data_IF_174510358082
#
_entry.id   IF_174510358082
#
_cell.length_a   1.000
_cell.length_b   1.000
_cell.length_c   1.000
_cell.angle_alpha   90.00
_cell.angle_beta   90.00
_cell.angle_gamma   90.00
#
_symmetry.space_group_name_H-M   'P 1'
#
loop_
_entity.id
_entity.type
_entity.pdbx_description
1 polymer ?
#
# COMPACT_ATOMS: atom_id res chain seq x y z
N UNK A 1 29.57 -31.62 -36.31
CA UNK A 1 29.78 -30.98 -34.74
C UNK A 1 28.70 -30.01 -34.05
N UNK A 2 28.40 -28.61 -34.73
CA UNK A 2 27.64 -27.73 -34.52
C UNK A 2 26.36 -27.72 -33.90
N UNK A 3 25.67 -28.68 -34.50
CA UNK A 3 23.78 -29.14 -33.64
C UNK A 3 23.92 -29.43 -32.20
N UNK A 4 25.34 -30.48 -31.92
CA UNK A 4 25.21 -30.91 -30.94
C UNK A 4 25.34 -29.74 -29.82
N UNK A 5 26.35 -29.26 -29.78
CA UNK A 5 26.52 -27.73 -29.05
C UNK A 5 25.91 -26.71 -28.67
N UNK A 6 24.84 -26.86 -29.78
CA UNK A 6 23.51 -25.32 -29.38
C UNK A 6 23.08 -26.77 -29.00
N UNK A 7 22.14 -27.44 -28.98
CA UNK A 7 21.54 -28.50 -27.97
C UNK A 7 21.89 -28.35 -26.59
N UNK A 8 23.20 -28.53 -26.39
CA UNK A 8 23.62 -28.19 -25.23
C UNK A 8 23.47 -26.98 -24.23
N UNK A 9 23.76 -26.07 -25.51
CA UNK A 9 23.58 -24.49 -23.93
C UNK A 9 22.24 -24.37 -24.18
N UNK A 10 21.07 -24.25 -25.35
CA UNK A 10 19.95 -24.53 -25.13
C UNK A 10 19.14 -25.11 -23.30
N UNK A 11 19.62 -26.35 -22.99
CA UNK A 11 19.40 -27.28 -22.30
C UNK A 11 19.73 -26.66 -20.97
N UNK A 12 21.06 -26.15 -20.71
CA UNK A 12 22.00 -25.58 -19.45
C UNK A 12 21.00 -24.19 -19.46
N UNK A 13 21.07 -23.24 -20.85
CA UNK A 13 19.50 -22.28 -19.69
C UNK A 13 18.36 -22.34 -19.63
N UNK A 14 17.73 -23.73 -20.16
CA UNK A 14 16.50 -24.26 -19.49
C UNK A 14 16.81 -24.43 -17.88
N UNK A 15 17.76 -25.01 -17.59
CA UNK A 15 18.01 -25.51 -15.99
C UNK A 15 17.89 -24.17 -15.56
N UNK A 16 18.69 -23.37 -16.10
CA UNK A 16 19.46 -22.15 -15.15
C UNK A 16 18.28 -21.05 -14.70
N UNK A 17 17.32 -20.97 -15.67
CA UNK A 17 15.95 -20.18 -16.06
C UNK A 17 14.83 -21.07 -14.70
N UNK A 18 14.97 -22.57 -14.47
CA UNK A 18 13.89 -23.23 -13.69
C UNK A 18 14.69 -23.33 -12.57
N UNK A 19 15.88 -23.06 -12.11
CA UNK A 19 16.50 -22.61 -10.83
C UNK A 19 15.94 -21.73 -10.18
N UNK A 20 16.29 -20.64 -10.74
CA UNK A 20 15.92 -18.85 -10.51
C UNK A 20 14.34 -18.68 -10.04
N UNK A 21 13.48 -19.60 -11.15
CA UNK A 21 11.69 -19.67 -10.74
C UNK A 21 11.69 -20.06 -9.73
N UNK A 22 12.08 -21.85 -9.64
CA UNK A 22 12.01 -22.11 -8.36
C UNK A 22 12.27 -21.77 -6.66
N UNK A 23 13.47 -20.95 -6.77
CA UNK A 23 13.96 -19.96 -5.77
C UNK A 23 12.82 -19.18 -5.59
N UNK A 24 12.10 -18.80 -6.54
CA UNK A 24 11.34 -17.24 -6.44
C UNK A 24 9.80 -17.64 -5.59
N UNK A 25 9.36 -19.09 -5.84
CA UNK A 25 8.26 -19.61 -5.60
C UNK A 25 8.03 -19.92 -3.94
N UNK A 26 9.67 -20.43 -3.64
CA UNK A 26 9.71 -20.70 -2.46
C UNK A 26 10.18 -19.60 -1.51
N UNK A 27 10.39 -18.37 -1.96
CA UNK A 27 10.51 -17.21 -0.88
C UNK A 27 8.99 -16.63 -0.82
N UNK A 28 8.38 -16.54 -1.58
CA UNK A 28 6.74 -16.03 -1.66
C UNK A 28 5.92 -17.06 -0.20
N UNK A 29 6.16 -18.22 -0.44
CA UNK A 29 5.74 -19.00 0.81
C UNK A 29 6.02 -18.98 2.11
N UNK A 30 7.48 -19.25 2.21
CA UNK A 30 8.02 -18.52 3.51
C UNK A 30 7.73 -16.89 3.69
N UNK A 31 7.58 -15.92 2.96
CA UNK A 31 6.59 -14.62 3.31
C UNK A 31 5.59 -14.91 4.07
N UNK A 32 4.72 -15.95 3.22
CA UNK A 32 3.16 -15.79 4.03
C UNK A 32 3.19 -16.58 5.26
N UNK A 33 4.09 -17.47 5.28
CA UNK A 33 3.78 -18.22 6.78
C UNK A 33 4.67 -17.26 7.85
N UNK A 34 5.59 -16.67 7.64
CA UNK A 34 6.40 -15.45 8.29
C UNK A 34 5.37 -14.91 8.70
N UNK A 35 4.65 -13.44 7.50
CA UNK A 35 3.56 -12.67 7.70
C UNK A 35 2.18 -13.45 9.46
N UNK A 36 1.63 -14.76 8.42
CA UNK A 36 0.84 -15.48 9.01
C UNK A 36 1.29 -15.82 10.59
N UNK A 37 2.60 -15.74 10.88
CA UNK A 37 3.33 -16.30 11.94
C UNK A 37 3.59 -14.67 12.99
N UNK A 38 3.90 -14.18 12.15
CA UNK A 38 3.90 -12.39 12.88
C UNK A 38 2.89 -11.58 13.59
N UNK A 39 1.81 -11.88 12.57
CA UNK A 39 0.46 -11.20 13.19
C UNK A 39 -0.91 -12.28 13.01
N UNK A 40 -0.58 -13.55 13.67
CA UNK A 40 -1.44 -14.43 13.92
C UNK A 40 -2.73 -14.86 13.38
N UNK A 41 -2.46 -15.21 12.16
CA UNK A 41 -3.47 -15.22 10.83
C UNK A 41 -3.58 -17.12 10.93
N UNK A 42 -4.74 -17.93 11.59
CA UNK A 42 -4.93 -19.40 11.16
C UNK A 42 -5.58 -19.31 9.92
N UNK A 43 -5.23 -20.15 8.96
CA UNK A 43 -5.56 -20.62 7.27
C UNK A 43 -7.17 -21.40 7.72
N UNK A 44 -8.34 -21.06 7.99
CA UNK A 44 -9.79 -21.37 8.05
C UNK A 44 -10.60 -20.26 7.10
N UNK A 45 -10.17 -18.87 6.34
CA UNK A 45 -11.09 -18.53 5.92
C UNK A 45 -11.04 -18.73 4.07
N UNK A 46 -9.57 -19.14 3.80
CA UNK A 46 -9.15 -19.13 2.34
C UNK A 46 -9.69 -19.97 1.46
N UNK A 47 -11.37 -20.42 1.49
CA UNK A 47 -11.58 -21.55 0.12
C UNK A 47 -12.64 -20.56 -0.53
N UNK A 48 -13.03 -19.17 -0.27
CA UNK A 48 -13.90 -18.36 -1.28
C UNK A 48 -13.40 -17.41 -2.24
N UNK A 49 -12.14 -17.38 -2.12
CA UNK A 49 -12.07 -16.12 -2.64
C UNK A 49 -11.38 -16.52 -4.34
N UNK A 50 -10.45 -18.15 -4.55
CA UNK A 50 -10.04 -18.71 -5.41
C UNK A 50 -10.71 -19.37 -6.00
N UNK A 51 -12.15 -18.97 -6.91
CA UNK A 51 -12.67 -19.08 -7.97
C UNK A 51 -13.03 -18.65 -9.04
N UNK A 52 -12.30 -17.12 -9.42
CA UNK A 52 -12.94 -16.14 -10.05
C UNK A 52 -11.54 -15.85 -10.17
N UNK A 53 -10.80 -16.09 -11.03
CA UNK A 53 -10.26 -14.86 -12.23
C UNK A 53 -9.43 -15.77 -13.41
N UNK A 54 -9.68 -16.72 -13.91
CA UNK A 54 -9.25 -16.87 -15.44
C UNK A 54 -10.23 -16.97 -16.59
N UNK A 55 -10.78 -15.46 -16.33
CA UNK A 55 -11.02 -14.90 -17.67
C UNK A 55 -11.22 -13.74 -17.32
N UNK A 56 -9.89 -13.18 -18.04
CA UNK A 56 -10.31 -11.38 -18.17
C UNK A 56 -10.84 -11.25 -20.07
N UNK A 57 -11.19 -10.09 -19.95
CA UNK A 57 -11.87 -9.70 -21.13
C UNK A 57 -12.81 -10.17 -21.99
N UNK A 58 -13.82 -9.33 -22.13
CA UNK A 58 -14.25 -8.26 -23.32
C UNK A 58 -15.35 -7.34 -22.96
N UNK A 59 -14.78 -5.87 -22.86
CA UNK A 59 -15.50 -4.79 -23.64
C UNK A 59 -16.84 -4.87 -24.02
N UNK A 60 -18.13 -4.89 -23.46
CA UNK A 60 -19.16 -3.28 -24.34
C UNK A 60 -20.64 -3.40 -23.27
N UNK A 61 -20.92 -2.29 -24.07
CA UNK A 61 -21.72 -1.29 -23.22
C UNK A 61 -23.44 -1.84 -22.88
N UNK A 62 -23.87 -1.19 -22.21
CA UNK A 62 -25.36 -0.97 -21.95
C UNK A 62 -26.13 -0.64 -20.99
N UNK A 63 -27.23 -0.03 -20.68
CA UNK A 63 -27.66 0.92 -19.93
C UNK A 63 -28.48 -0.21 -18.37
N UNK A 64 -28.87 0.35 -17.60
CA UNK A 64 -30.20 0.57 -16.96
C UNK A 64 -30.27 -0.21 -15.63
N UNK A 65 -30.26 0.13 -14.15
CA UNK A 65 -31.14 0.50 -13.58
C UNK A 65 -31.03 -0.42 -11.62
N UNK A 66 -30.60 0.63 -10.85
CA UNK A 66 -31.07 0.83 -9.67
C UNK A 66 -30.99 -0.90 -8.98
N UNK A 67 -30.53 -1.57 -8.35
CA UNK A 67 -31.50 -1.50 -6.61
C UNK A 67 -30.63 -1.24 -5.42
N UNK A 68 -31.14 -0.88 -4.29
CA UNK A 68 -30.17 -0.44 -3.24
C UNK A 68 -29.94 -1.90 -2.21
N UNK A 69 -28.96 -2.27 -1.66
CA UNK A 69 -28.87 -3.35 -0.62
C UNK A 69 -27.39 -2.81 -0.06
N UNK A 70 -28.47 -2.10 1.55
CA UNK A 70 -27.43 -2.30 2.52
C UNK A 70 -26.31 -3.34 2.86
N UNK A 71 -25.22 -3.57 2.64
CA UNK A 71 -24.09 -4.50 3.56
C UNK A 71 -22.93 -4.06 3.98
N UNK A 72 -23.06 -3.48 5.31
CA UNK A 72 -21.84 -3.97 6.48
C UNK A 72 -20.22 -3.21 6.26
N UNK A 73 -20.14 -2.40 7.00
CA UNK A 73 -18.93 -1.45 7.15
C UNK A 73 -18.12 -2.05 7.61
N UNK A 74 -17.07 -3.34 7.38
CA UNK A 74 -15.96 -3.66 7.91
C UNK A 74 -15.23 -3.25 9.42
N UNK A 75 -15.99 -2.95 10.28
CA UNK A 75 -15.16 -2.77 11.67
C UNK A 75 -14.23 -2.52 11.77
N UNK A 76 -13.68 -1.01 12.36
CA UNK A 76 -11.71 -0.35 12.49
C UNK A 76 -11.42 -1.97 12.68
N UNK A 77 -10.43 -2.33 12.51
CA UNK A 77 -9.26 -3.35 12.72
C UNK A 77 -8.05 -2.40 14.30
N UNK A 78 -8.79 -2.54 15.29
CA UNK A 78 -7.41 -1.98 16.34
C UNK A 78 -6.56 -2.95 16.58
N UNK A 79 -5.56 -2.35 16.28
CA UNK A 79 -4.24 -3.51 16.29
C UNK A 79 -3.74 -2.99 17.85
N UNK A 80 -3.70 -3.99 19.01
CA UNK A 80 -3.53 -3.74 20.36
C UNK A 80 -1.79 -3.39 20.43
N UNK A 81 -1.24 -2.27 21.06
CA UNK A 81 0.02 -2.28 21.93
C UNK A 81 0.89 -1.61 20.95
N UNK A 82 0.61 0.07 21.46
CA UNK A 82 1.58 1.01 20.76
C UNK A 82 2.46 1.02 21.97
N UNK A 83 3.75 1.30 21.66
CA UNK A 83 4.91 1.83 22.41
C UNK A 83 5.27 2.91 22.07
N UNK A 84 4.62 3.97 22.78
CA UNK A 84 5.06 5.52 21.90
C UNK A 84 6.52 5.69 21.59
N UNK A 85 6.73 5.58 20.34
CA UNK A 85 7.82 6.22 19.86
C UNK A 85 8.68 7.62 20.08
N UNK A 86 7.27 8.56 20.46
CA UNK A 86 7.67 9.88 20.36
C UNK A 86 7.44 10.62 18.73
N UNK A 87 7.55 9.71 18.04
CA UNK A 87 7.04 10.27 16.99
C UNK A 87 5.59 10.62 16.58
N UNK A 88 4.97 11.68 16.64
CA UNK A 88 3.49 12.28 16.44
C UNK A 88 2.90 10.94 15.47
N UNK A 89 3.27 11.18 14.37
CA UNK A 89 2.83 10.53 13.29
C UNK A 89 2.81 9.31 13.23
N UNK A 90 4.11 8.31 13.41
CA UNK A 90 4.09 7.04 13.97
C UNK A 90 3.26 6.67 15.10
N UNK A 91 2.76 7.80 15.78
CA UNK A 91 2.05 6.83 17.05
C UNK A 91 0.69 7.33 17.13
N UNK A 92 -0.09 8.23 16.23
CA UNK A 92 -1.50 8.20 15.38
C UNK A 92 -2.24 6.95 15.17
N UNK A 93 -3.41 7.13 15.47
CA UNK A 93 -4.28 5.88 15.59
C UNK A 93 -4.34 5.44 13.89
N UNK A 94 -3.77 4.69 13.01
CA UNK A 94 -3.82 4.11 11.75
C UNK A 94 -5.25 3.84 11.89
N UNK A 95 -6.10 4.46 10.58
CA UNK A 95 -7.45 4.10 10.46
C UNK A 95 -7.49 3.38 8.84
N UNK A 96 -8.17 2.56 8.10
CA UNK A 96 -8.90 2.51 7.05
C UNK A 96 -9.79 2.21 6.72
N UNK A 97 -10.37 2.50 5.47
CA UNK A 97 -11.72 2.11 4.76
C UNK A 97 -11.45 2.02 3.04
N UNK A 98 -12.74 1.39 2.98
CA UNK A 98 -12.92 0.95 0.99
C UNK A 98 -12.93 2.30 0.06
N UNK A 99 -12.51 2.94 -0.65
CA UNK A 99 -13.01 3.89 -1.15
C UNK A 99 -13.19 2.80 -2.91
N UNK A 100 -14.46 3.08 -3.20
CA UNK A 100 -14.70 2.19 -4.63
C UNK A 100 -14.49 0.59 -4.54
N UNK A 101 -13.00 0.26 -4.62
CA UNK A 101 -12.59 -1.05 -4.86
C UNK A 101 -11.14 -0.85 -4.44
N UNK A 102 -10.93 -0.08 -3.52
CA UNK A 102 -9.15 0.48 -3.32
C UNK A 102 -9.46 0.45 -1.95
N UNK A 103 -8.65 -0.01 -0.92
CA UNK A 103 -8.31 -0.15 -0.10
C UNK A 103 -7.32 1.43 0.56
N UNK A 104 -8.03 2.31 1.61
CA UNK A 104 -7.11 3.24 1.69
C UNK A 104 -6.84 3.47 3.31
N UNK A 105 -5.60 3.90 3.62
CA UNK A 105 -5.23 4.24 5.17
C UNK A 105 -5.34 6.19 5.15
N UNK A 106 -5.49 6.05 6.54
CA UNK A 106 -4.98 7.71 6.83
C UNK A 106 -4.76 7.35 8.67
N UNK A 107 -4.04 8.86 9.07
CA UNK A 107 -4.04 9.35 10.10
C UNK A 107 -4.36 10.32 10.49
N UNK A 108 -5.15 10.68 11.49
CA UNK A 108 -5.37 12.50 11.70
C UNK A 108 -4.53 13.28 12.86
N UNK A 109 -3.69 13.99 12.51
CA UNK A 109 -2.86 14.77 13.13
C UNK A 109 -2.98 16.44 13.52
N UNK A 110 -2.99 16.88 13.94
CA UNK A 110 -3.16 18.41 14.03
C UNK A 110 -2.25 19.14 13.29
N UNK A 111 -2.54 20.09 12.38
CA UNK A 111 -1.88 21.17 12.07
C UNK A 111 -0.70 21.64 12.80
N UNK A 112 -1.12 22.01 13.93
CA UNK A 112 0.26 22.27 14.47
C UNK A 112 1.31 21.24 15.00
N UNK A 113 0.91 20.33 14.94
CA UNK A 113 1.66 18.87 15.47
C UNK A 113 2.78 19.00 14.12
N UNK A 114 1.74 19.16 13.25
CA UNK A 114 2.54 18.37 11.78
C UNK A 114 3.76 19.24 11.48
N UNK A 115 3.76 20.88 11.97
CA UNK A 115 4.63 21.98 11.57
C UNK A 115 5.52 22.08 12.73
N UNK A 116 5.51 21.34 13.83
CA UNK A 116 6.26 20.86 14.60
C UNK A 116 7.37 19.89 14.53
N UNK A 117 7.14 18.44 13.73
CA UNK A 117 7.78 17.34 13.47
C UNK A 117 8.79 18.32 12.70
N UNK A 118 10.32 16.96 12.92
CA UNK A 118 11.49 17.00 12.66
C UNK A 118 11.51 16.26 11.30
N UNK A 119 12.39 16.48 10.22
CA UNK A 119 12.58 15.86 9.32
C UNK A 119 12.78 14.16 9.02
N UNK A 120 13.48 14.17 10.22
CA UNK A 120 13.42 12.32 10.43
C UNK A 120 12.40 11.62 11.07
N UNK A 121 11.66 12.58 12.01
CA UNK A 121 10.90 12.19 11.94
C UNK A 121 9.07 11.93 10.61
N UNK A 122 9.23 12.81 10.09
CA UNK A 122 8.74 12.75 8.96
C UNK A 122 9.39 11.34 7.90
N UNK A 123 10.36 11.76 7.59
CA UNK A 123 11.02 10.18 6.98
C UNK A 123 10.68 8.98 8.00
N UNK A 124 11.19 8.56 8.81
CA UNK A 124 10.90 7.41 9.81
C UNK A 124 9.15 7.26 9.49
N UNK A 125 9.03 7.81 9.50
CA UNK A 125 6.99 7.67 8.94
C UNK A 125 7.00 7.05 8.02
N UNK A 126 7.43 7.82 6.95
CA UNK A 126 7.14 7.49 5.36
C UNK A 126 7.65 6.09 5.50
N UNK A 127 8.89 5.59 5.85
CA UNK A 127 9.40 4.41 5.78
C UNK A 127 9.11 3.53 6.33
N UNK A 128 8.36 3.23 7.37
CA UNK A 128 8.30 2.26 8.54
C UNK A 128 6.90 2.12 8.23
N UNK A 129 6.23 3.04 7.97
CA UNK A 129 4.40 3.53 7.94
C UNK A 129 4.05 3.21 6.29
N UNK A 130 4.46 4.04 5.45
CA UNK A 130 3.74 3.76 4.22
C UNK A 130 4.65 3.17 3.40
N UNK A 131 6.09 3.15 3.47
CA UNK A 131 6.41 2.21 2.53
C UNK A 131 6.09 0.79 2.44
N UNK A 132 5.86 0.15 1.49
CA UNK A 132 5.17 -1.07 1.35
C UNK A 132 4.11 -1.55 2.05
N UNK A 133 3.34 -0.25 2.44
CA UNK A 133 2.24 -0.90 3.60
C UNK A 133 0.73 -1.49 2.52
N UNK A 134 0.69 -1.26 0.80
CA UNK A 134 -0.37 -2.09 0.47
C UNK A 134 -1.31 -1.28 0.20
N UNK A 135 -1.77 0.19 0.76
CA UNK A 135 -3.00 1.12 0.53
C UNK A 135 -2.56 1.33 -0.50
N UNK A 136 -3.87 1.96 -1.69
CA UNK A 136 -3.91 2.44 -3.04
C UNK A 136 -3.27 3.71 -2.59
N UNK A 137 -3.69 4.21 -1.57
CA UNK A 137 -3.09 5.53 -1.02
C UNK A 137 -3.41 5.91 0.93
N UNK A 138 -2.12 6.50 0.71
CA UNK A 138 -2.11 7.02 2.54
C UNK A 138 -2.21 8.37 2.26
N UNK A 139 -2.85 8.59 3.79
CA UNK A 139 -3.24 10.22 3.77
C UNK A 139 -2.80 10.71 5.21
N UNK A 140 -2.55 12.06 5.45
CA UNK A 140 -2.07 12.50 6.33
C UNK A 140 -2.93 13.29 6.93
N UNK A 141 -3.72 13.65 7.65
CA UNK A 141 -5.25 14.73 7.91
C UNK A 141 -4.93 15.74 8.95
N UNK A 142 -4.54 17.03 8.42
CA UNK A 142 -4.69 18.13 9.71
C UNK A 142 -5.67 18.86 9.97
N UNK A 143 -7.31 18.16 9.73
CA UNK A 143 -7.80 18.53 10.57
C UNK A 143 -9.02 19.88 10.15
N UNK A 144 -8.21 20.32 9.21
CA UNK A 144 -8.63 21.86 8.98
C UNK A 144 -9.33 21.80 7.42
N UNK A 145 -9.27 20.31 6.60
CA UNK A 145 -9.63 20.07 5.63
C UNK A 145 -8.31 20.11 4.44
N UNK A 146 -7.24 20.06 4.94
CA UNK A 146 -6.06 19.69 4.29
C UNK A 146 -5.52 18.78 4.41
N UNK A 147 -4.50 18.26 3.88
CA UNK A 147 -3.68 16.67 4.01
C UNK A 147 -2.57 16.70 3.15
N UNK A 148 -1.64 15.54 3.49
CA UNK A 148 -0.92 15.19 2.69
C UNK A 148 -0.88 13.86 2.21
N UNK A 149 -1.16 13.60 1.13
CA UNK A 149 -1.33 12.26 0.31
C UNK A 149 -0.18 11.63 -0.37
N UNK A 150 0.37 10.16 0.28
CA UNK A 150 1.21 9.41 -0.61
C UNK A 150 0.66 8.54 -1.58
N UNK A 151 -0.40 8.85 -2.26
CA UNK A 151 -0.18 8.21 -3.40
C UNK A 151 0.27 6.89 -3.89
N UNK A 152 -0.38 5.63 -4.28
CA UNK A 152 0.25 4.31 -4.37
C UNK A 152 0.96 3.69 -3.08
N UNK A 153 0.64 4.62 -2.26
CA UNK A 153 1.83 4.10 -0.88
C UNK A 153 2.99 4.41 -1.11
N UNK A 154 3.23 5.27 -2.07
CA UNK A 154 4.85 5.77 -2.52
C UNK A 154 5.44 6.61 -1.77
N UNK A 155 6.29 6.45 -0.84
CA UNK A 155 6.99 6.74 0.42
C UNK A 155 7.45 8.14 0.12
N UNK A 156 8.40 8.19 -0.88
CA UNK A 156 9.27 9.07 -1.59
C UNK A 156 8.88 9.94 -2.40
N UNK A 157 7.48 10.59 -2.66
CA UNK A 157 6.65 11.54 -3.04
C UNK A 157 5.42 11.66 -2.04
N UNK A 158 4.89 12.88 -1.82
CA UNK A 158 3.80 13.15 -1.50
C UNK A 158 2.87 14.22 -1.62
N UNK A 159 1.80 14.55 -1.87
CA UNK A 159 1.16 15.85 -2.60
C UNK A 159 0.41 16.35 -0.87
N UNK A 160 0.94 17.56 -0.75
CA UNK A 160 0.36 18.47 0.54
C UNK A 160 -1.21 19.58 -0.09
N UNK A 161 -2.21 19.25 0.06
CA UNK A 161 -3.04 19.89 -0.37
C UNK A 161 -4.85 20.05 0.27
N UNK A 162 -5.37 20.56 -0.55
CA UNK A 162 -7.10 20.46 0.37
C UNK A 162 -7.32 19.15 -0.11
N UNK A 163 -8.10 18.00 0.58
CA UNK A 163 -8.73 17.02 0.25
C UNK A 163 -10.09 16.88 -0.18
N UNK A 164 -10.40 16.04 -1.04
CA UNK A 164 -11.92 15.75 -0.98
C UNK A 164 -12.58 14.61 -0.56
N UNK A 165 -14.10 14.17 -0.44
CA UNK A 165 -14.69 13.31 0.37
C UNK A 165 -13.71 11.93 0.46
N UNK A 166 -13.06 11.45 -0.29
CA UNK A 166 -12.52 10.57 -0.24
C UNK A 166 -10.91 10.36 -0.12
N UNK A 167 -10.36 11.44 -0.05
CA UNK A 167 -8.94 11.51 1.16
C UNK A 167 -7.96 11.85 -0.40
N UNK A 168 -8.41 12.18 -1.38
CA UNK A 168 -7.66 12.13 -2.39
C UNK A 168 -7.23 14.10 -2.65
N UNK A 169 -5.92 14.08 -3.19
CA UNK A 169 -6.05 16.05 -3.60
C UNK A 169 -7.01 16.81 -4.23
N UNK A 170 -7.51 17.11 -4.09
CA UNK A 170 -8.47 18.23 -4.93
C UNK A 170 -7.96 19.06 -5.42
N UNK A 171 -7.03 19.50 -4.67
CA UNK A 171 -5.91 21.31 -4.98
C UNK A 171 -4.93 21.12 -4.27
N UNK A 172 -4.05 20.71 -5.64
CA UNK A 172 -2.54 21.06 -5.12
C UNK A 172 -2.22 21.99 -4.37
N UNK A 173 -1.34 21.97 -2.98
CA UNK A 173 -0.69 23.24 -2.83
C UNK A 173 1.02 22.96 -2.48
N UNK A 174 1.28 21.97 -2.86
CA UNK A 174 2.64 21.37 -2.88
C UNK A 174 3.14 20.24 -3.23
N UNK A 175 4.27 19.84 -3.41
CA UNK A 175 4.63 18.52 -3.46
C UNK A 175 5.89 18.43 -2.58
N UNK A 176 5.97 17.34 -2.02
CA UNK A 176 6.87 16.78 -0.99
C UNK A 176 8.00 15.68 -1.25
N UNK A 177 9.19 16.04 -1.88
CA UNK A 177 9.99 14.91 -2.69
C UNK A 177 11.27 14.15 -0.97
N UNK A 178 10.90 13.09 -0.58
CA UNK A 178 11.99 12.47 0.00
C UNK A 178 13.39 11.67 -0.40
N UNK A 179 14.88 12.65 -0.15
CA UNK A 179 15.79 12.81 -0.67
C UNK A 179 16.89 11.95 -0.14
N UNK A 180 17.70 11.30 -0.23
CA UNK A 180 18.88 11.14 0.94
C UNK A 180 19.42 11.70 2.03
N UNK A 181 19.25 13.31 1.34
CA UNK A 181 19.84 14.44 2.42
C UNK A 181 18.66 15.15 2.71
N UNK A 182 17.58 14.82 2.90
CA UNK A 182 16.39 15.49 3.56
C UNK A 182 15.19 16.13 2.38
N UNK A 183 14.06 16.72 2.52
CA UNK A 183 13.21 16.80 1.49
C UNK A 183 13.23 18.15 0.75
N UNK A 184 12.50 17.95 -0.37
CA UNK A 184 12.35 18.91 -0.98
C UNK A 184 10.66 19.12 -1.18
N UNK A 185 10.39 21.02 -1.17
CA UNK A 185 8.61 21.27 -0.96
C UNK A 185 9.38 21.93 -1.97
N UNK A 186 8.14 21.99 -3.28
CA UNK A 186 7.68 22.90 -4.28
C UNK A 186 6.21 23.21 -4.58
N UNK A 187 6.23 24.12 -4.61
CA UNK A 187 5.01 24.98 -4.38
C UNK A 187 4.60 25.03 -5.85
#
# INVERSE_FOLDING_TARGET
MKKARAMAVLVIVAVLVCAAFAISKNSAEKRKQMIAQKYGITQENTKNVIKIEENVCKTQESDSKTQESAQEVPESVIIPGKNETGNPLIDAELQSKIVGDSLMAYIEVDKDTLKGISEEEYRAFAEEVVRNSGYRWFVIKCGDGTGIVHAGSYYACAVYGKLDTDGCIAEPYGYIYLTDNGFIYEE
#
